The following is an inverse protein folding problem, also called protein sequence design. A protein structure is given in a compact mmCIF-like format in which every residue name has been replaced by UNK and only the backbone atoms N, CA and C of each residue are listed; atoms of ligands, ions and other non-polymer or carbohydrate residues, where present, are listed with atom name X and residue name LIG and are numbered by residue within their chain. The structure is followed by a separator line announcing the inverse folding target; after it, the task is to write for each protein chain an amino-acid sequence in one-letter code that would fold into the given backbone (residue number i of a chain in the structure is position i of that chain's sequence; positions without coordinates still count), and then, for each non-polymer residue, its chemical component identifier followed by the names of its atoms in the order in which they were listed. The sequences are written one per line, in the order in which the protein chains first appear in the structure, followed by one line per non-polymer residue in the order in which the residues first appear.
data_IF_834829748991
#
_entry.id   IF_834829748991
#
_cell.length_a   1.000
_cell.length_b   1.000
_cell.length_c   1.000
_cell.angle_alpha   90.00
_cell.angle_beta   90.00
_cell.angle_gamma   90.00
#
_symmetry.space_group_name_H-M   'P 1'
#
loop_
_entity.id
_entity.type
_entity.pdbx_description
1 polymer ?
#
# COMPACT_ATOMS: atom_id res chain seq x y z
N UNK A 1 17.76 -3.20 7.02
CA UNK A 1 16.01 -3.59 5.98
C UNK A 1 15.15 -4.02 6.94
N UNK A 2 15.07 -5.16 8.07
CA UNK A 2 13.73 -5.92 8.28
C UNK A 2 13.22 -4.74 9.21
N UNK A 3 14.20 -4.32 10.49
CA UNK A 3 13.65 -3.40 11.20
C UNK A 3 13.03 -2.07 10.95
N UNK A 4 13.49 -1.48 9.20
CA UNK A 4 12.99 -0.14 8.95
C UNK A 4 11.75 -0.63 8.19
N UNK A 5 11.75 -1.83 7.55
CA UNK A 5 10.43 -2.31 6.78
C UNK A 5 9.25 -2.55 7.62
N UNK A 6 9.49 -3.09 9.29
CA UNK A 6 8.59 -3.39 9.59
C UNK A 6 8.15 -2.02 10.82
N UNK A 7 9.27 -1.34 11.23
CA UNK A 7 8.50 0.02 11.57
C UNK A 7 7.57 1.25 10.59
N UNK A 8 7.84 0.80 9.14
CA UNK A 8 7.03 1.25 7.75
C UNK A 8 5.67 0.33 7.82
N UNK A 9 5.27 -0.45 8.31
CA UNK A 9 4.26 -1.11 8.07
C UNK A 9 3.40 -1.00 9.35
N UNK A 10 3.95 -0.79 10.18
CA UNK A 10 3.55 -0.23 11.61
C UNK A 10 2.68 0.97 11.95
N UNK A 11 3.85 1.84 10.85
CA UNK A 11 3.38 2.99 10.82
C UNK A 11 2.28 3.50 9.96
N UNK A 12 2.10 2.59 8.44
CA UNK A 12 1.36 2.91 7.66
C UNK A 12 -0.04 2.18 8.55
N UNK A 13 -0.01 0.75 9.22
CA UNK A 13 -1.41 0.50 10.04
C UNK A 13 -1.86 1.80 10.95
N UNK A 14 -0.88 2.02 11.78
CA UNK A 14 -1.04 2.80 12.82
C UNK A 14 -2.00 3.97 11.95
N UNK A 15 -1.16 5.02 11.21
CA UNK A 15 -1.82 5.95 10.36
C UNK A 15 -3.13 6.01 9.44
N UNK A 16 -3.36 4.72 8.95
CA UNK A 16 -4.73 3.94 8.50
C UNK A 16 -5.66 4.16 9.53
N UNK A 17 -5.24 3.08 10.65
CA UNK A 17 -6.42 2.87 11.83
C UNK A 17 -6.68 3.98 12.11
N UNK A 18 -5.57 4.69 12.70
CA UNK A 18 -6.38 6.34 13.02
C UNK A 18 -7.45 7.24 12.73
N UNK A 19 -7.70 7.07 11.42
CA UNK A 19 -9.00 7.70 10.87
C UNK A 19 -9.79 7.04 11.21
N UNK A 20 -10.12 5.81 12.03
CA UNK A 20 -11.51 5.28 12.82
C UNK A 20 -11.25 5.97 13.91
N UNK A 21 -10.56 6.58 14.39
CA UNK A 21 -10.79 7.51 15.70
C UNK A 21 -11.04 9.15 15.47
N UNK A 22 -11.97 9.91 16.83
CA UNK A 22 -12.34 11.01 16.69
C UNK A 22 -10.81 11.71 16.32
N UNK A 23 -11.24 12.76 15.67
CA UNK A 23 -10.29 14.03 15.12
C UNK A 23 -9.15 14.40 16.31
N UNK A 24 -9.45 14.63 17.36
CA UNK A 24 -9.09 14.66 18.37
C UNK A 24 -8.16 14.20 19.14
N UNK A 25 -7.75 12.73 19.02
CA UNK A 25 -7.69 11.65 19.58
C UNK A 25 -6.40 11.26 18.14
N UNK A 26 -6.79 11.51 17.03
CA UNK A 26 -6.02 10.47 15.79
C UNK A 26 -4.38 10.63 16.08
N UNK A 27 -3.96 11.83 16.78
CA UNK A 27 -2.31 11.97 16.89
C UNK A 27 -1.78 11.04 17.67
N UNK A 28 -2.69 11.31 18.92
CA UNK A 28 -2.34 9.87 20.06
C UNK A 28 -2.45 8.13 19.90
N UNK A 29 -3.71 8.05 19.11
CA UNK A 29 -4.27 6.92 18.28
C UNK A 29 -3.44 6.41 17.49
N UNK A 30 -2.75 7.25 16.65
CA UNK A 30 -1.71 6.42 15.59
C UNK A 30 -0.37 6.24 16.67
N UNK A 31 0.21 6.73 17.43
CA UNK A 31 1.46 6.44 17.88
C UNK A 31 1.14 4.54 18.99
N UNK A 32 -0.27 4.66 19.36
CA UNK A 32 -1.00 3.84 20.35
C UNK A 32 -1.02 2.47 19.37
N UNK A 33 -1.40 3.14 18.01
CA UNK A 33 -1.73 1.46 16.83
C UNK A 33 -0.60 0.90 16.48
N UNK A 34 0.30 2.03 16.33
CA UNK A 34 1.86 1.78 15.76
C UNK A 34 2.61 0.90 16.86
N UNK A 35 2.33 0.77 18.06
CA UNK A 35 3.03 0.50 18.91
C UNK A 35 2.00 -0.95 19.21
N UNK A 36 1.09 -1.19 19.53
CA UNK A 36 -0.03 -1.90 19.68
C UNK A 36 0.68 -3.09 18.20
N UNK A 37 0.81 -2.60 17.15
CA UNK A 37 0.75 -3.87 15.76
C UNK A 37 2.32 -4.34 16.04
N UNK A 38 3.18 -3.72 16.66
CA UNK A 38 4.53 -4.56 16.12
C UNK A 38 4.07 -5.32 17.47
N UNK A 39 3.88 -4.80 18.75
CA UNK A 39 3.73 -5.53 20.21
C UNK A 39 3.29 -6.83 19.98
N UNK A 40 1.69 -6.67 19.30
CA UNK A 40 0.77 -7.55 18.83
C UNK A 40 0.93 -9.16 17.48
N UNK A 41 1.72 -8.11 16.80
CA UNK A 41 2.33 -9.26 15.61
C UNK A 41 3.71 -9.72 16.57
N UNK A 42 4.49 -9.41 16.86
CA UNK A 42 5.62 -10.28 17.68
C UNK A 42 5.03 -11.49 18.63
N UNK A 43 4.01 -10.64 19.12
CA UNK A 43 3.47 -11.86 20.45
C UNK A 43 2.80 -12.94 19.28
N UNK A 44 2.01 -13.47 18.35
CA UNK A 44 1.46 -13.90 17.50
C UNK A 44 2.52 -14.90 16.67
N UNK A 45 3.60 -14.28 16.29
CA UNK A 45 4.87 -14.75 15.77
C UNK A 45 5.44 -15.71 16.30
N UNK A 46 5.44 -15.52 17.95
CA UNK A 46 6.08 -16.23 18.93
C UNK A 46 4.90 -17.43 19.63
N UNK A 47 4.04 -16.97 19.31
CA UNK A 47 2.83 -17.99 19.21
C UNK A 47 3.17 -19.00 17.88
N UNK A 48 2.75 -18.73 17.08
CA UNK A 48 2.58 -19.22 15.63
C UNK A 48 2.07 -18.95 14.72
N UNK A 49 3.27 -18.65 14.04
CA UNK A 49 3.61 -18.68 12.56
C UNK A 49 2.66 -19.18 11.60
N UNK A 50 2.52 -20.30 11.68
CA UNK A 50 1.44 -21.09 10.73
C UNK A 50 0.43 -20.59 10.32
N UNK A 51 -0.47 -20.00 11.91
CA UNK A 51 -1.73 -19.34 11.45
C UNK A 51 -1.85 -18.18 11.13
N UNK A 52 -0.58 -17.00 10.98
CA UNK A 52 -0.74 -16.14 10.63
C UNK A 52 -0.57 -16.39 8.89
N UNK A 53 0.88 -17.16 8.64
CA UNK A 53 1.18 -17.70 6.91
C UNK A 53 -0.17 -18.16 6.49
N UNK A 54 -1.42 -18.63 6.84
CA UNK A 54 -2.80 -19.37 6.39
C UNK A 54 -3.10 -18.36 6.40
N UNK A 55 -3.20 -17.08 7.25
CA UNK A 55 -4.17 -15.56 6.88
C UNK A 55 -3.86 -14.67 5.51
N UNK A 56 -2.61 -14.85 5.71
CA UNK A 56 -2.16 -13.46 4.69
C UNK A 56 -2.15 -13.84 3.41
N UNK A 57 -2.02 -15.50 3.02
CA UNK A 57 -2.80 -15.53 1.50
C UNK A 57 -4.07 -14.81 1.16
N UNK A 58 -5.02 -15.33 2.01
CA UNK A 58 -6.44 -14.60 2.19
C UNK A 58 -6.82 -13.13 2.03
N UNK A 59 -5.64 -12.69 2.96
CA UNK A 59 -5.54 -10.72 3.14
C UNK A 59 -5.23 -10.34 1.72
N UNK A 60 -4.37 -11.29 0.93
CA UNK A 60 -3.74 -10.60 -0.57
C UNK A 60 -4.89 -11.09 -1.05
N UNK A 61 -5.65 -11.85 -1.52
CA UNK A 61 -6.45 -11.86 -1.84
C UNK A 61 -7.58 -10.90 -1.89
N UNK A 62 -8.08 -10.72 -0.89
CA UNK A 62 -8.89 -9.38 -0.86
C UNK A 62 -8.69 -8.26 -0.70
N UNK A 63 -7.58 -8.03 -0.58
CA UNK A 63 -6.73 -6.66 -0.95
C UNK A 63 -6.69 -6.47 -2.49
N UNK A 64 -6.06 -7.25 -3.26
CA UNK A 64 -5.90 -7.17 -4.59
C UNK A 64 -7.16 -7.20 -5.05
N UNK A 65 -8.42 -7.57 -4.84
CA UNK A 65 -9.71 -7.80 -5.44
C UNK A 65 -10.43 -5.97 -4.74
N UNK A 66 -10.19 -5.85 -3.52
CA UNK A 66 -10.53 -4.39 -4.09
C UNK A 66 -9.96 -3.28 -4.60
N UNK A 67 -8.45 -3.34 -4.41
CA UNK A 67 -7.71 -2.43 -5.69
C UNK A 67 -8.15 -2.38 -6.90
N UNK A 68 -8.15 -3.73 -7.60
CA UNK A 68 -8.82 -3.90 -8.77
C UNK A 68 -10.10 -3.63 -9.41
N UNK A 69 -10.88 -3.81 -8.38
CA UNK A 69 -12.30 -3.45 -8.29
C UNK A 69 -12.23 -1.76 -8.26
N UNK A 70 -11.85 -1.06 -7.27
CA UNK A 70 -11.96 -0.24 -6.98
C UNK A 70 -11.23 1.05 -8.12
N UNK A 71 -9.78 0.22 -8.68
CA UNK A 71 -9.00 1.12 -10.57
C UNK A 71 -10.07 1.00 -11.26
N UNK A 72 -10.70 0.07 -11.27
CA UNK A 72 -11.76 -0.41 -12.50
C UNK A 72 -12.57 0.37 -12.77
N UNK A 73 -13.70 0.95 -11.57
CA UNK A 73 -14.58 2.01 -11.40
C UNK A 73 -13.75 3.02 -11.19
N UNK A 74 -12.62 3.88 -10.53
CA UNK A 74 -12.30 4.74 -10.45
C UNK A 74 -12.06 5.56 -11.80
N UNK A 75 -11.04 4.86 -13.04
CA UNK A 75 -11.10 4.56 -14.15
C UNK A 75 -12.12 5.78 -14.70
N UNK A 76 -13.26 5.32 -14.68
CA UNK A 76 -14.23 6.00 -15.52
C UNK A 76 -15.00 7.54 -15.24
N UNK A 77 -14.05 7.84 -13.97
CA UNK A 77 -14.33 9.24 -13.05
C UNK A 77 -13.14 10.07 -13.03
N UNK A 78 -11.62 9.66 -13.07
CA UNK A 78 -10.74 9.85 -13.48
C UNK A 78 -10.46 11.16 -14.31
N UNK A 79 -10.15 12.40 -14.14
CA UNK A 79 -9.94 13.47 -15.01
C UNK A 79 -8.69 13.83 -14.79
N UNK A 80 -7.46 13.58 -16.30
CA UNK A 80 -6.10 14.09 -16.70
C UNK A 80 -6.02 15.17 -17.29
N UNK A 81 -7.03 15.92 -17.31
CA UNK A 81 -6.65 17.66 -17.77
C UNK A 81 -5.40 18.12 -17.20
N UNK A 82 -5.72 18.10 -15.90
CA UNK A 82 -4.62 18.64 -14.97
C UNK A 82 -3.63 18.02 -14.79
N UNK A 83 -2.57 16.76 -15.48
CA UNK A 83 -1.53 16.31 -15.36
C UNK A 83 -0.74 16.59 -16.77
N UNK A 84 -0.48 17.45 -17.60
CA UNK A 84 0.16 17.81 -18.74
C UNK A 84 1.14 18.34 -18.33
N UNK A 85 2.12 18.16 -19.33
CA UNK A 85 3.59 18.68 -19.12
C UNK A 85 4.27 19.99 -18.22
N UNK A 86 2.85 20.96 -18.26
CA UNK A 86 3.26 22.25 -17.71
C UNK A 86 2.78 21.76 -15.94
N UNK A 87 2.53 20.79 -15.69
CA UNK A 87 2.27 20.73 -14.05
C UNK A 87 3.15 19.60 -13.66
N UNK A 88 4.68 19.05 -14.08
CA UNK A 88 5.34 18.46 -13.82
C UNK A 88 6.43 18.97 -12.97
N UNK A 89 6.34 18.20 -11.78
CA UNK A 89 7.72 18.71 -10.82
C UNK A 89 9.04 18.57 -12.04
N UNK A 90 9.95 19.35 -10.76
CA UNK A 90 11.42 19.56 -11.37
C UNK A 90 11.92 17.97 -11.28
N UNK A 91 12.96 17.68 -12.45
CA UNK A 91 13.67 16.33 -12.18
C UNK A 91 14.33 16.16 -11.50
N UNK A 92 14.90 16.81 -10.40
CA UNK A 92 15.47 16.60 -9.08
C UNK A 92 14.22 16.01 -8.56
N UNK A 93 13.21 16.86 -8.19
CA UNK A 93 11.61 16.06 -7.32
C UNK A 93 11.40 14.99 -7.85
N UNK A 94 11.13 14.70 -9.01
CA UNK A 94 10.56 13.13 -9.90
C UNK A 94 12.28 11.63 -9.63
N UNK A 95 13.25 12.41 -9.54
CA UNK A 95 14.54 11.76 -8.72
C UNK A 95 14.24 11.06 -7.43
N UNK A 96 13.96 12.35 -6.78
CA UNK A 96 13.62 12.38 -4.95
C UNK A 96 12.49 11.37 -4.90
N UNK A 97 11.67 11.79 -5.50
CA UNK A 97 10.11 10.71 -5.30
C UNK A 97 10.21 9.52 -5.83
N UNK A 98 10.82 8.74 -7.06
CA UNK A 98 11.92 7.95 -7.50
C UNK A 98 12.26 6.92 -6.54
N UNK A 99 13.52 7.75 -5.52
CA UNK A 99 14.46 7.06 -5.07
C UNK A 99 12.96 6.19 -3.83
N UNK A 100 12.02 7.16 -3.35
CA UNK A 100 10.78 6.73 -2.00
C UNK A 100 10.25 5.44 -2.80
N UNK A 101 9.75 5.72 -3.90
CA UNK A 101 8.87 4.69 -4.69
C UNK A 101 9.51 3.10 -4.42
N UNK A 102 11.10 3.42 -4.57
CA UNK A 102 11.52 1.97 -4.81
C UNK A 102 10.97 1.09 -3.44
N UNK A 103 11.07 1.69 -2.28
CA UNK A 103 11.13 1.05 -0.92
C UNK A 103 9.48 0.45 -1.33
N UNK A 104 8.72 0.63 -1.69
CA UNK A 104 7.47 -0.34 -2.49
C UNK A 104 7.94 -1.48 -3.02
N UNK A 105 9.31 -1.62 -3.74
CA UNK A 105 9.43 -2.62 -4.69
C UNK A 105 10.23 -3.80 -3.79
N UNK A 106 10.30 -3.74 -2.24
CA UNK A 106 11.36 -4.45 -1.17
C UNK A 106 10.82 -6.14 -1.59
N UNK A 107 9.69 -6.45 -1.67
CA UNK A 107 8.87 -7.57 -1.49
C UNK A 107 9.60 -9.02 -2.28
N UNK A 108 10.74 -8.56 -3.42
CA UNK A 108 11.24 -9.59 -4.34
C UNK A 108 12.32 -10.18 -3.23
N UNK A 109 12.57 -9.56 -2.14
CA UNK A 109 14.07 -10.14 -1.29
C UNK A 109 12.86 -11.77 -0.42
N UNK A 110 11.77 -11.47 -0.40
CA UNK A 110 11.06 -12.35 0.35
C UNK A 110 10.85 -14.12 -0.22
N UNK A 111 10.38 -13.73 -1.64
CA UNK A 111 10.71 -14.83 -2.81
C UNK A 111 11.95 -15.56 -2.56
N UNK A 112 13.27 -14.38 -2.96
CA UNK A 112 14.73 -15.21 -2.44
C UNK A 112 15.08 -16.07 -1.59
N UNK A 113 14.52 -15.37 0.14
CA UNK A 113 14.71 -16.32 0.99
C UNK A 113 13.65 -17.19 1.18
N UNK A 114 12.74 -17.53 0.80
CA UNK A 114 11.88 -18.57 0.89
C UNK A 114 12.31 -20.02 -0.25
N UNK A 115 13.57 -19.54 -0.54
CA UNK A 115 13.97 -20.42 -1.84
C UNK A 115 14.03 -21.88 -1.41
N UNK A 116 14.41 -21.98 -0.59
CA UNK A 116 14.44 -23.29 0.09
C UNK A 116 13.15 -24.43 0.59
N UNK A 117 12.00 -23.45 0.41
CA UNK A 117 10.88 -23.94 0.95
C UNK A 117 9.78 -24.05 -0.22
N UNK A 118 10.22 -23.59 -1.78
CA UNK A 118 9.97 -22.95 -2.91
C UNK A 118 9.72 -24.57 -3.94
N UNK A 119 8.73 -25.51 -4.25
CA UNK A 119 8.47 -26.76 -5.02
C UNK A 119 9.59 -25.99 -6.55
N UNK A 120 10.02 -26.92 -7.03
CA UNK A 120 11.04 -26.31 -7.96
C UNK A 120 11.50 -25.13 -8.29
N UNK A 121 12.62 -24.46 -7.40
CA UNK A 121 13.16 -23.20 -7.13
C UNK A 121 13.51 -23.25 -8.81
N UNK A 122 14.29 -23.42 -9.44
CA UNK A 122 14.53 -23.16 -10.91
C UNK A 122 13.96 -22.39 -11.59
N UNK A 123 12.60 -23.11 -12.12
CA UNK A 123 11.60 -22.57 -12.27
C UNK A 123 10.37 -21.42 -11.79
N UNK A 124 10.30 -21.61 -10.67
CA UNK A 124 9.17 -21.39 -10.06
C UNK A 124 9.70 -19.85 -9.50
N UNK A 125 11.22 -19.67 -9.11
CA UNK A 125 11.25 -18.35 -8.09
C UNK A 125 11.50 -17.10 -9.64
N UNK A 126 12.26 -17.35 -10.72
CA UNK A 126 12.04 -16.53 -11.87
C UNK A 126 10.73 -16.34 -12.25
N UNK A 127 9.65 -16.66 -12.08
CA UNK A 127 8.46 -16.74 -12.34
C UNK A 127 7.78 -15.70 -11.54
N UNK A 128 7.94 -16.45 -10.41
CA UNK A 128 7.29 -15.56 -9.05
C UNK A 128 8.07 -14.46 -9.58
N UNK A 129 9.35 -14.01 -9.39
CA UNK A 129 9.88 -12.59 -9.75
C UNK A 129 9.26 -11.44 -10.47
N UNK A 130 9.40 -12.29 -11.43
CA UNK A 130 8.87 -11.38 -12.98
C UNK A 130 7.51 -10.78 -12.89
N UNK A 131 6.79 -12.07 -12.45
CA UNK A 131 4.94 -11.71 -12.49
C UNK A 131 4.91 -10.85 -11.48
N UNK A 132 5.16 -10.71 -10.16
CA UNK A 132 5.17 -10.14 -8.92
C UNK A 132 5.12 -8.42 -9.57
N UNK A 133 6.27 -8.29 -9.78
CA UNK A 133 7.47 -6.97 -10.44
C UNK A 133 6.29 -6.52 -11.46
N UNK A 134 5.96 -6.86 -12.53
CA UNK A 134 5.47 -6.68 -13.37
C UNK A 134 3.52 -6.19 -13.29
N UNK A 135 3.39 -7.18 -12.07
CA UNK A 135 2.07 -7.27 -11.85
C UNK A 135 1.78 -5.84 -10.70
N UNK A 136 2.76 -5.41 -9.67
CA UNK A 136 2.73 -4.77 -9.33
C UNK A 136 2.91 -3.34 -9.51
N UNK A 137 4.36 -3.23 -10.68
CA UNK A 137 4.23 -1.96 -11.67
C UNK A 137 2.99 -1.95 -11.87
N UNK A 138 2.23 -2.29 -12.78
CA UNK A 138 0.68 -2.06 -13.74
C UNK A 138 -0.21 -1.29 -12.71
N UNK A 139 -0.53 -2.03 -11.42
CA UNK A 139 -1.17 -1.76 -10.61
C UNK A 139 -0.88 -0.60 -9.73
N UNK A 140 0.31 -0.22 -9.59
CA UNK A 140 0.68 0.95 -8.82
C UNK A 140 0.54 2.01 -9.99
N UNK A 141 0.86 1.90 -10.97
CA UNK A 141 0.71 3.42 -11.94
C UNK A 141 -0.63 3.35 -12.17
N UNK A 142 -1.72 2.24 -12.41
CA UNK A 142 -2.95 2.65 -12.37
C UNK A 142 -3.65 2.98 -11.02
N UNK A 143 -3.03 2.65 -9.95
CA UNK A 143 -3.53 3.50 -8.43
C UNK A 143 -3.31 4.83 -8.31
N UNK A 144 -2.00 4.96 -9.07
CA UNK A 144 -1.37 6.64 -9.20
C UNK A 144 -2.23 7.59 -10.10
N UNK A 145 -1.90 6.97 -11.27
CA UNK A 145 -3.60 7.30 -12.33
C UNK A 145 -4.99 7.68 -11.31
N UNK A 146 -5.73 6.64 -11.06
CA UNK A 146 -6.65 7.18 -10.49
C UNK A 146 -6.62 8.36 -9.53
N UNK A 147 -5.71 7.89 -8.43
CA UNK A 147 -5.32 8.97 -7.22
C UNK A 147 -5.15 10.34 -7.89
N UNK A 148 -4.52 10.84 -8.48
CA UNK A 148 -3.72 12.21 -9.46
C UNK A 148 -5.56 12.72 -10.27
N UNK A 149 -5.96 11.28 -10.43
CA UNK A 149 -6.95 12.38 -11.76
C UNK A 149 -8.44 12.54 -10.73
N UNK A 150 -8.58 11.88 -9.22
CA UNK A 150 -9.54 12.19 -8.53
C UNK A 150 -9.32 13.15 -7.71
N UNK A 151 -7.60 13.39 -7.01
CA UNK A 151 -7.21 14.21 -6.30
C UNK A 151 -6.46 15.15 -6.85
N UNK A 152 -6.84 16.64 -5.76
CA UNK A 152 -6.20 17.81 -6.03
C UNK A 152 -4.53 17.52 -5.48
N UNK A 153 -3.36 18.11 -5.90
CA UNK A 153 -2.52 18.03 -5.18
C UNK A 153 -2.54 18.28 -3.83
N UNK A 154 -3.42 19.50 -3.13
CA UNK A 154 -3.04 20.06 -2.04
C UNK A 154 -3.72 18.94 -1.36
N UNK A 155 -5.42 17.78 -1.82
CA UNK A 155 -5.58 16.66 -0.80
C UNK A 155 -5.24 15.81 -0.81
N UNK A 156 -4.12 15.31 -1.94
CA UNK A 156 -2.79 14.28 -1.69
C UNK A 156 -1.90 14.79 -0.54
N UNK A 157 -1.67 15.94 -0.77
CA UNK A 157 -0.65 16.55 0.66
C UNK A 157 -1.16 16.57 1.99
N UNK A 158 -2.91 16.65 1.96
CA UNK A 158 -3.48 16.76 3.37
C UNK A 158 -3.72 15.59 3.70
N UNK A 159 -3.80 14.43 2.68
CA UNK A 159 -4.41 13.04 3.33
C UNK A 159 -2.52 12.38 2.99
N UNK A 160 -2.19 12.72 2.94
CA UNK A 160 -0.40 12.15 2.53
C UNK A 160 -0.37 10.58 3.22
N UNK A 161 -0.92 10.18 4.37
CA UNK A 161 -0.56 8.79 4.92
C UNK A 161 -1.85 7.88 4.93
N UNK A 162 -2.90 8.26 4.04
CA UNK A 162 -4.25 7.19 3.17
C UNK A 162 -4.82 7.93 2.15
N UNK A 163 -3.47 8.11 1.05
CA UNK A 163 -4.45 9.17 0.22
C UNK A 163 -5.44 8.48 -0.85
N UNK A 164 -4.94 7.29 -0.70
CA UNK A 164 -5.98 6.20 -1.37
C UNK A 164 -7.06 6.14 -1.03
N UNK A 165 -7.81 6.38 0.42
CA UNK A 165 -8.65 6.07 0.84
C UNK A 165 -9.28 7.34 0.94
N UNK A 166 -8.80 8.27 1.06
CA UNK A 166 -9.12 9.83 0.18
C UNK A 166 -9.96 9.65 -0.88
N UNK A 167 -9.31 8.99 -2.08
CA UNK A 167 -9.38 8.50 -3.09
C UNK A 167 -10.71 8.27 -3.33
N UNK A 168 -10.46 6.85 -2.82
CA UNK A 168 -12.25 5.98 -2.37
C UNK A 168 -13.52 6.46 -2.26
N UNK A 169 -12.97 7.48 -1.42
CA UNK A 169 -14.01 8.24 -0.56
C UNK A 169 -15.13 9.56 -1.86
N UNK A 170 -14.54 9.39 -2.36
CA UNK A 170 -14.58 10.17 -3.75
C UNK A 170 -15.61 9.65 -4.47
N UNK A 171 -14.84 7.96 -4.37
CA UNK A 171 -15.44 7.66 -5.70
C UNK A 171 -17.12 6.57 -4.96
N UNK A 172 -16.76 5.92 -3.77
CA UNK A 172 -17.33 5.04 -3.47
C UNK A 172 -17.98 5.70 -2.02
N UNK A 173 -17.77 6.73 -1.57
CA UNK A 173 -18.21 7.76 -0.09
C UNK A 173 -17.44 6.99 1.12
N UNK A 174 -18.11 7.03 2.29
CA UNK A 174 -17.49 6.55 2.96
C UNK A 174 -17.42 4.81 3.42
N UNK A 175 -18.21 4.47 2.32
CA UNK A 175 -17.93 2.74 2.20
C UNK A 175 -16.54 2.68 1.33
N UNK A 176 -16.13 3.05 0.98
CA UNK A 176 -15.22 3.07 -0.47
C UNK A 176 -13.73 3.29 0.87
N UNK A 177 -13.74 4.62 1.49
CA UNK A 177 -12.90 4.99 2.32
C UNK A 177 -12.20 3.76 3.20
N UNK A 178 -13.61 3.42 4.11
CA UNK A 178 -13.30 1.93 4.98
C UNK A 178 -12.94 1.07 4.26
N UNK A 179 -13.07 0.39 3.00
CA UNK A 179 -12.74 -0.99 2.07
C UNK A 179 -10.82 -0.46 1.94
N UNK A 180 -10.29 0.44 2.00
CA UNK A 180 -9.24 1.01 1.76
C UNK A 180 -8.43 0.66 3.49
N UNK A 181 -8.97 1.69 4.19
CA UNK A 181 -8.57 1.31 5.40
C UNK A 181 -8.94 0.16 5.71
#
# INVERSE_FOLDING_TARGET
AYVITTSLYAYAFGSYGATFLSSGSQGAGAHVLISAAIVVITALNVLSAKLIAAAEDYIVVAKITILVAFVSYAMFRTDLSASGPSHWESPASLVAGGMLVFVAYEGFELIANAAGDIRDPRRTIPRALYTSVLFTIVLYMLVAVVTVGLLSAAEIVRAADFALAEAAQQVWGGVGFNLIV
#
